data_IF_947888213593
#
_entry.id   IF_947888213593
#
_cell.length_a   1.000
_cell.length_b   1.000
_cell.length_c   1.000
_cell.angle_alpha   90.00
_cell.angle_beta   90.00
_cell.angle_gamma   90.00
#
_symmetry.space_group_name_H-M   'P 1'
#
loop_
_entity.id
_entity.type
_entity.pdbx_description
1 polymer ?
#
# COMPACT_ATOMS: atom_id res chain seq x y z
N UNK A 1 20.10 21.62 18.31
CA UNK A 1 19.53 19.89 17.58
C UNK A 1 18.29 20.53 17.33
N UNK A 2 17.60 20.44 16.41
CA UNK A 2 16.24 20.49 15.69
C UNK A 2 16.01 18.95 16.26
N UNK A 3 15.27 18.93 17.02
CA UNK A 3 14.69 16.75 16.99
C UNK A 3 13.39 17.47 15.47
N UNK A 4 13.52 16.84 14.63
CA UNK A 4 12.55 17.16 13.49
C UNK A 4 11.40 16.39 14.04
N UNK A 5 10.42 16.82 14.27
CA UNK A 5 9.13 15.78 14.84
C UNK A 5 8.92 14.31 14.59
N UNK A 6 9.00 13.15 14.81
CA UNK A 6 8.29 12.07 14.60
C UNK A 6 7.12 12.15 14.03
N UNK A 7 7.04 12.31 12.67
CA UNK A 7 5.74 12.29 12.03
C UNK A 7 4.85 11.46 12.51
N UNK A 8 3.56 11.99 12.97
CA UNK A 8 2.71 10.94 13.32
C UNK A 8 1.68 10.22 12.35
N UNK A 9 2.70 10.70 10.89
CA UNK A 9 2.41 10.06 9.40
C UNK A 9 3.61 8.73 9.51
N UNK A 10 4.50 8.66 10.26
CA UNK A 10 5.00 7.58 9.88
C UNK A 10 4.84 6.02 10.44
N UNK A 11 3.38 6.07 11.63
CA UNK A 11 3.08 5.13 11.92
C UNK A 11 1.96 4.73 11.23
N UNK A 12 1.13 5.75 10.38
CA UNK A 12 -0.07 5.36 9.11
C UNK A 12 1.01 4.74 8.23
N UNK A 13 1.67 4.99 7.88
CA UNK A 13 2.72 4.93 6.60
C UNK A 13 3.24 3.44 6.72
N UNK A 14 3.62 3.15 8.34
CA UNK A 14 4.20 1.82 8.43
C UNK A 14 3.15 0.94 8.31
N UNK A 15 1.83 1.03 8.55
CA UNK A 15 0.54 0.25 8.82
C UNK A 15 0.27 -0.14 7.29
N UNK A 16 0.30 0.91 6.21
CA UNK A 16 -0.28 1.15 5.26
C UNK A 16 0.47 0.20 4.63
N UNK A 17 1.83 0.05 4.57
CA UNK A 17 3.05 -0.29 3.89
C UNK A 17 2.77 -1.96 4.37
N UNK A 18 3.16 -2.29 5.41
CA UNK A 18 2.68 -3.13 5.88
C UNK A 18 1.16 -4.01 5.19
N UNK A 19 0.62 -3.32 5.48
CA UNK A 19 -0.95 -4.15 5.13
C UNK A 19 -0.87 -4.59 3.20
N UNK A 20 -0.53 -3.23 2.62
CA UNK A 20 -0.30 -3.54 1.39
C UNK A 20 0.62 -4.92 0.79
N UNK A 21 2.31 -5.19 1.48
CA UNK A 21 2.94 -6.29 1.33
C UNK A 21 2.09 -7.69 1.80
N UNK A 22 1.08 -7.36 2.75
CA UNK A 22 0.46 -8.82 2.94
C UNK A 22 -0.53 -8.80 2.31
N UNK A 23 -1.47 -8.39 1.79
CA UNK A 23 -2.48 -8.50 1.04
C UNK A 23 -1.99 -8.99 -0.55
N UNK A 24 -0.39 -8.04 -1.22
CA UNK A 24 -0.01 -8.73 -2.38
C UNK A 24 0.66 -10.00 -1.85
N UNK A 25 1.15 -10.40 -1.38
CA UNK A 25 2.04 -11.67 -0.86
C UNK A 25 0.91 -12.76 -0.74
N UNK A 26 -0.09 -12.27 -0.05
CA UNK A 26 -1.51 -13.44 0.36
C UNK A 26 -1.87 -13.45 -1.64
N UNK A 27 -2.36 -12.61 -2.21
CA UNK A 27 -3.06 -12.78 -3.74
C UNK A 27 -1.86 -13.42 -4.34
N UNK A 28 -0.71 -13.41 -4.41
CA UNK A 28 0.73 -14.35 -5.37
C UNK A 28 -0.04 -15.95 -5.00
N UNK A 29 0.14 -15.69 -3.64
CA UNK A 29 -0.11 -17.22 -3.23
C UNK A 29 -1.57 -18.00 -3.25
N UNK A 30 -2.52 -17.01 -3.49
CA UNK A 30 -4.27 -17.59 -3.77
C UNK A 30 -4.30 -17.47 -5.31
N UNK A 31 -4.71 -19.04 -5.96
CA UNK A 31 -4.28 -19.30 -6.99
C UNK A 31 -6.21 -18.97 -7.22
N UNK A 32 -6.27 -17.74 -8.06
CA UNK A 32 -7.14 -17.42 -9.40
C UNK A 32 -8.57 -16.53 -8.94
N UNK A 33 -9.11 -16.43 -7.97
CA UNK A 33 -10.56 -15.97 -7.66
C UNK A 33 -10.11 -14.70 -6.55
N UNK A 34 -9.08 -14.23 -5.93
CA UNK A 34 -8.63 -13.41 -5.11
C UNK A 34 -7.63 -12.09 -5.55
N UNK A 35 -7.51 -12.32 -6.62
CA UNK A 35 -6.93 -11.13 -6.97
C UNK A 35 -7.25 -9.75 -7.23
N UNK A 36 -8.54 -9.94 -7.96
CA UNK A 36 -9.68 -8.65 -8.45
C UNK A 36 -9.96 -8.05 -6.89
N UNK A 37 -10.37 -8.61 -6.28
CA UNK A 37 -10.53 -8.09 -5.02
C UNK A 37 -9.00 -7.47 -4.14
N UNK A 38 -8.26 -7.80 -4.24
CA UNK A 38 -6.81 -7.34 -3.63
C UNK A 38 -6.28 -5.68 -4.57
N UNK A 39 -6.66 -6.49 -5.80
CA UNK A 39 -6.71 -5.26 -6.93
C UNK A 39 -7.50 -4.05 -6.39
N UNK A 40 -8.78 -4.05 -6.35
CA UNK A 40 -9.75 -3.36 -5.96
C UNK A 40 -9.65 -2.79 -4.23
N UNK A 41 -8.84 -3.28 -3.61
CA UNK A 41 -7.93 -2.53 -2.32
C UNK A 41 -6.84 -1.66 -2.41
N UNK A 42 -6.38 -2.33 -3.28
CA UNK A 42 -5.12 -1.69 -3.88
C UNK A 42 -5.12 -0.38 -4.34
N UNK A 43 -5.88 -0.18 -4.97
CA UNK A 43 -7.20 1.13 -5.50
C UNK A 43 -7.48 2.13 -4.60
N UNK A 44 -7.77 1.99 -3.59
CA UNK A 44 -8.70 2.35 -2.00
C UNK A 44 -7.34 2.51 -1.49
N UNK A 45 -6.85 2.01 -1.49
CA UNK A 45 -5.42 2.51 -0.50
C UNK A 45 -4.81 3.72 -1.45
N UNK A 46 -4.50 3.01 -2.64
CA UNK A 46 -4.11 4.28 -3.86
C UNK A 46 -4.39 5.60 -3.63
N UNK A 47 -5.99 5.74 -3.52
CA UNK A 47 -6.77 7.00 -3.27
C UNK A 47 -6.61 7.26 -2.05
N UNK A 48 -6.34 6.70 -1.07
CA UNK A 48 -6.41 7.05 0.62
C UNK A 48 -4.98 7.74 0.99
N UNK A 49 -3.75 7.59 -0.28
CA UNK A 49 -2.85 7.77 0.14
C UNK A 49 -2.13 9.10 -0.52
N UNK A 50 -2.93 9.34 -1.76
CA UNK A 50 -3.23 10.61 -2.51
C UNK A 50 -4.42 11.74 -1.44
N UNK A 51 -4.91 11.19 -0.86
CA UNK A 51 -5.86 12.44 -0.06
C UNK A 51 -5.18 12.18 1.41
N UNK A 52 -4.12 11.26 1.95
CA UNK A 52 -3.58 11.70 3.28
C UNK A 52 -2.19 12.72 2.81
N UNK A 53 -1.97 12.07 1.63
CA UNK A 53 -0.24 12.72 1.20
C UNK A 53 0.56 12.30 1.06
N UNK A 54 0.53 10.81 1.65
CA UNK A 54 1.90 9.76 1.96
C UNK A 54 3.21 10.43 1.11
N UNK A 55 4.05 9.30 1.67
CA UNK A 55 5.37 9.69 0.96
C UNK A 55 4.70 8.89 -0.36
N UNK A 56 5.93 9.25 -1.44
CA UNK A 56 6.08 8.69 -2.72
C UNK A 56 6.32 7.30 -2.83
N UNK A 57 6.96 6.89 -1.50
CA UNK A 57 7.67 5.52 -1.20
C UNK A 57 6.55 4.64 -1.20
N UNK A 58 5.49 4.82 -0.75
CA UNK A 58 4.04 4.51 -0.03
C UNK A 58 3.51 4.40 -1.48
N UNK A 59 3.26 5.00 -2.41
CA UNK A 59 2.20 5.14 -3.52
C UNK A 59 2.87 4.13 -4.40
N UNK A 60 4.69 3.94 -4.23
CA UNK A 60 5.29 3.30 -4.86
C UNK A 60 5.14 1.80 -5.06
N UNK A 61 5.10 1.65 -3.39
CA UNK A 61 4.49 -0.40 -3.14
C UNK A 61 3.15 -0.71 -3.57
N UNK A 62 1.94 0.68 -3.64
CA UNK A 62 0.73 0.20 -4.07
C UNK A 62 1.13 -0.05 -5.84
N UNK A 63 1.19 0.84 -6.19
CA UNK A 63 1.65 0.64 -7.72
C UNK A 63 2.25 -0.24 -7.84
N UNK A 64 3.22 -0.96 -7.26
CA UNK A 64 3.88 -2.16 -7.56
C UNK A 64 3.40 -3.51 -7.42
N UNK A 65 2.62 -3.61 -6.19
CA UNK A 65 1.44 -4.27 -6.04
C UNK A 65 0.22 -4.86 -6.98
N UNK A 66 -0.18 -3.82 -7.30
CA UNK A 66 -1.35 -3.60 -8.48
C UNK A 66 -0.56 -4.44 -10.05
N UNK A 67 0.84 -3.76 -10.41
CA UNK A 67 1.78 -4.01 -11.40
C UNK A 67 1.36 -5.93 -11.27
N UNK A 68 2.22 -6.50 -9.65
CA UNK A 68 2.48 -7.82 -9.67
C UNK A 68 1.00 -8.97 -10.24
N UNK A 69 0.00 -8.05 -9.54
CA UNK A 69 -1.23 -8.99 -9.74
C UNK A 69 -1.88 -8.66 -11.13
N UNK A 70 -1.52 -8.10 -11.87
CA UNK A 70 -1.55 -8.28 -13.73
C UNK A 70 -2.95 -7.25 -13.82
N UNK A 71 -2.26 -6.01 -13.21
CA UNK A 71 -3.16 -4.45 -13.98
C UNK A 71 -1.80 -4.06 -13.99
#
# INVERSE_FOLDING_TARGET
MDTEPENADDAFELLLRRTVTNAVTSGLNSNVHRNDDIIARLMDYEQRARQERLSSQTLQVIMSGRRLLGE
#
